data_IF_275762134794
#
_entry.id   IF_275762134794
#
_cell.length_a   1.000
_cell.length_b   1.000
_cell.length_c   1.000
_cell.angle_alpha   90.00
_cell.angle_beta   90.00
_cell.angle_gamma   90.00
#
_symmetry.space_group_name_H-M   'P 1'
#
loop_
_entity.id
_entity.type
_entity.pdbx_description
1 polymer ?
#
# COMPACT_ATOMS: atom_id res chain seq x y z
N UNK A 1 20.16 -32.10 28.16
CA UNK A 1 19.09 -31.44 28.69
C UNK A 1 20.01 -30.01 28.15
N UNK A 2 18.47 -29.42 27.63
CA UNK A 2 18.44 -28.27 26.73
C UNK A 2 18.13 -26.97 28.12
N UNK A 3 18.68 -26.73 28.96
CA UNK A 3 18.14 -25.37 29.78
C UNK A 3 17.45 -24.74 28.84
N UNK A 4 16.40 -24.28 29.25
CA UNK A 4 15.86 -23.32 28.28
C UNK A 4 15.69 -22.21 29.21
N UNK A 5 16.87 -21.16 29.29
CA UNK A 5 17.16 -19.90 29.74
C UNK A 5 15.81 -19.66 30.01
N UNK A 6 14.66 -19.85 31.11
CA UNK A 6 13.42 -18.76 30.88
C UNK A 6 14.74 -17.20 31.35
N UNK A 7 14.80 -16.37 30.29
CA UNK A 7 14.88 -14.55 30.55
C UNK A 7 13.90 -14.30 30.88
N UNK A 8 13.59 -13.72 32.21
CA UNK A 8 12.16 -13.06 33.10
C UNK A 8 11.98 -11.94 31.45
N UNK A 9 10.38 -12.75 31.29
CA UNK A 9 10.21 -11.59 30.32
C UNK A 9 9.67 -10.48 30.75
N UNK A 10 10.39 -8.91 30.04
CA UNK A 10 10.16 -8.03 30.92
C UNK A 10 8.83 -7.57 30.59
N UNK A 11 7.95 -7.64 31.54
CA UNK A 11 6.32 -7.30 31.26
C UNK A 11 6.29 -5.70 30.64
N UNK A 12 6.28 -5.21 29.33
CA UNK A 12 6.17 -4.13 29.46
C UNK A 12 4.64 -3.31 29.20
N UNK A 13 4.47 -3.01 30.23
CA UNK A 13 2.93 -2.68 30.27
C UNK A 13 2.76 -1.42 29.18
N UNK A 14 2.33 -1.36 28.42
CA UNK A 14 1.91 0.07 27.51
C UNK A 14 0.35 0.06 27.73
N UNK A 15 -0.03 1.71 27.30
CA UNK A 15 -1.26 1.63 27.02
C UNK A 15 -1.84 1.65 25.78
N UNK A 16 -1.10 1.64 24.85
CA UNK A 16 -1.58 1.14 23.38
C UNK A 16 -0.14 0.33 23.08
N UNK A 17 -0.88 -0.82 22.28
CA UNK A 17 0.54 -1.38 21.49
C UNK A 17 -0.22 -1.27 19.91
N UNK A 18 0.84 -0.88 19.07
CA UNK A 18 0.80 -0.69 17.42
C UNK A 18 1.53 -2.20 16.39
N UNK A 19 0.82 -2.48 16.27
CA UNK A 19 1.56 -4.22 15.66
C UNK A 19 1.19 -3.68 13.74
N UNK A 20 2.63 -3.21 13.66
CA UNK A 20 3.32 -2.94 11.83
C UNK A 20 3.60 -1.70 12.00
N UNK A 21 4.58 -1.83 11.18
CA UNK A 21 5.74 -0.12 11.44
C UNK A 21 5.69 0.42 9.61
N UNK A 22 4.35 0.40 9.38
CA UNK A 22 4.42 0.67 8.06
C UNK A 22 3.18 1.79 7.41
N UNK A 23 3.03 2.58 6.80
CA UNK A 23 2.16 3.98 7.14
C UNK A 23 0.52 4.01 7.86
N UNK A 24 0.25 3.18 7.78
CA UNK A 24 -0.83 3.07 8.68
C UNK A 24 -0.52 3.07 10.02
N UNK A 25 0.50 1.98 10.97
CA UNK A 25 0.72 2.10 11.92
C UNK A 25 1.65 2.70 12.64
N UNK A 26 2.47 3.59 11.86
CA UNK A 26 3.20 4.61 12.14
C UNK A 26 2.35 6.05 12.48
N UNK A 27 1.16 6.31 11.50
CA UNK A 27 0.37 6.99 11.80
C UNK A 27 -0.29 6.74 12.98
N UNK A 28 -0.85 6.11 13.14
CA UNK A 28 -1.57 5.19 14.40
C UNK A 28 -1.31 5.79 15.51
N UNK A 29 0.59 5.30 15.69
CA UNK A 29 1.51 5.67 16.93
C UNK A 29 1.19 7.23 16.90
N UNK A 30 1.76 8.12 16.05
CA UNK A 30 1.53 9.42 16.30
C UNK A 30 0.57 9.96 16.70
N UNK A 31 -0.53 9.64 16.24
CA UNK A 31 -2.29 10.19 16.50
C UNK A 31 -2.28 9.70 18.31
N UNK A 32 -1.66 8.82 18.44
CA UNK A 32 -2.20 7.74 19.88
C UNK A 32 -1.24 9.08 20.75
N UNK A 33 -0.28 9.51 20.54
CA UNK A 33 0.63 9.68 21.22
C UNK A 33 0.21 11.34 21.28
N UNK A 34 -0.05 12.36 20.61
CA UNK A 34 0.03 13.65 20.78
C UNK A 34 -1.98 13.41 21.46
N UNK A 35 -2.77 11.85 21.73
CA UNK A 35 -3.23 12.34 22.63
C UNK A 35 -3.00 11.97 23.34
N UNK A 36 -1.73 11.98 23.81
CA UNK A 36 -1.27 11.50 25.22
C UNK A 36 -1.44 10.10 25.70
N UNK A 37 -1.06 8.91 24.85
CA UNK A 37 -1.31 8.27 25.25
C UNK A 37 -0.25 7.27 25.18
N UNK A 38 0.43 6.28 26.46
CA UNK A 38 1.70 5.74 26.25
C UNK A 38 1.91 4.39 25.29
N UNK A 39 2.21 4.93 24.15
CA UNK A 39 2.59 3.89 22.83
C UNK A 39 3.78 3.51 22.67
N UNK A 40 3.67 2.29 21.93
CA UNK A 40 4.48 1.29 21.40
C UNK A 40 4.25 0.40 20.31
N UNK A 41 5.41 0.82 19.20
CA UNK A 41 5.27 -0.01 17.91
C UNK A 41 5.65 -1.05 18.21
N UNK A 42 5.53 -2.30 17.57
CA UNK A 42 6.08 -3.36 17.25
C UNK A 42 5.73 -3.76 15.56
N UNK A 43 7.65 -4.01 14.99
CA UNK A 43 7.32 -4.62 13.77
C UNK A 43 8.07 -5.65 13.12
N UNK A 44 7.68 -6.35 12.59
CA UNK A 44 9.06 -7.72 12.21
C UNK A 44 10.20 -7.39 11.17
N UNK A 45 10.05 -6.32 10.84
CA UNK A 45 10.92 -5.44 9.76
C UNK A 45 11.33 -4.47 10.58
N UNK A 46 12.16 -3.37 9.98
CA UNK A 46 12.63 -2.22 10.64
C UNK A 46 11.43 -1.33 10.54
N UNK A 47 11.26 -0.38 11.21
CA UNK A 47 10.18 0.49 11.20
C UNK A 47 10.49 1.41 9.31
N UNK A 48 9.45 1.65 8.33
CA UNK A 48 9.20 2.44 7.03
C UNK A 48 9.34 0.51 6.54
N UNK A 49 10.00 -0.38 6.75
CA UNK A 49 9.66 -1.40 5.79
C UNK A 49 8.75 -2.38 5.47
N UNK A 50 7.93 -1.86 4.56
CA UNK A 50 6.30 -1.99 4.19
C UNK A 50 6.21 -1.16 2.87
N UNK A 51 4.78 -2.14 2.15
CA UNK A 51 4.44 -1.47 1.57
C UNK A 51 3.69 -0.28 0.74
N UNK A 52 3.83 0.47 2.18
CA UNK A 52 3.92 2.20 2.38
C UNK A 52 5.40 3.17 1.39
N UNK A 53 6.57 1.92 1.54
CA UNK A 53 7.61 2.55 1.06
C UNK A 53 7.95 2.39 -0.68
N UNK A 54 7.07 1.31 -0.50
CA UNK A 54 7.22 1.09 -2.38
C UNK A 54 6.03 1.60 -3.05
N UNK A 55 5.26 2.92 -2.58
CA UNK A 55 4.16 2.89 -3.18
C UNK A 55 4.72 4.24 -4.05
N UNK A 56 4.69 4.20 -5.60
CA UNK A 56 4.73 5.27 -5.93
C UNK A 56 3.80 6.09 -6.73
N UNK A 57 2.79 5.73 -6.94
CA UNK A 57 1.36 6.92 -7.91
C UNK A 57 1.25 8.63 -6.63
N UNK A 58 0.84 7.77 -5.74
CA UNK A 58 0.13 8.78 -4.51
C UNK A 58 -0.88 8.32 -4.19
N UNK A 59 -1.70 9.85 -3.31
CA UNK A 59 -2.78 9.64 -2.26
C UNK A 59 -4.03 10.39 -3.34
N UNK A 60 -5.20 9.69 -3.18
CA UNK A 60 -6.30 10.40 -3.96
C UNK A 60 -7.03 11.22 -2.72
N UNK A 61 -7.23 12.66 -3.10
CA UNK A 61 -7.87 13.42 -2.42
C UNK A 61 -8.58 14.87 -2.79
N UNK A 62 -9.99 14.95 -2.27
CA UNK A 62 -10.48 15.54 -3.18
C UNK A 62 -10.72 17.36 -2.31
N UNK A 63 -9.30 17.65 -2.53
CA UNK A 63 -9.16 18.85 -1.57
C UNK A 63 -8.82 20.23 -2.56
N UNK A 64 -9.52 20.15 -4.12
CA UNK A 64 -9.42 21.27 -4.67
C UNK A 64 -10.98 21.43 -5.29
N UNK A 65 -11.39 22.82 -5.48
CA UNK A 65 -12.18 23.51 -5.99
C UNK A 65 -13.15 22.97 -6.88
N UNK A 66 -12.62 22.23 -7.82
CA UNK A 66 -13.37 21.74 -8.70
C UNK A 66 -13.75 20.05 -8.50
N UNK A 67 -13.39 20.21 -7.22
CA UNK A 67 -13.57 18.63 -7.13
C UNK A 67 -14.64 18.54 -5.18
N UNK A 68 -14.74 17.32 -5.20
CA UNK A 68 -15.27 17.05 -3.99
C UNK A 68 -15.25 15.58 -3.42
N UNK A 69 -15.43 15.49 -2.15
CA UNK A 69 -15.40 13.98 -1.56
C UNK A 69 -16.73 13.42 -2.13
N UNK A 70 -17.73 13.98 -2.27
CA UNK A 70 -19.04 13.57 -3.00
C UNK A 70 -18.76 12.92 -4.23
N UNK A 71 -17.70 13.71 -5.38
CA UNK A 71 -17.44 12.88 -6.35
C UNK A 71 -16.28 12.25 -6.11
N UNK A 72 -15.46 12.22 -5.18
CA UNK A 72 -14.83 10.86 -5.23
C UNK A 72 -15.19 9.78 -5.02
N UNK A 73 -16.34 10.33 -3.56
CA UNK A 73 -17.25 8.84 -3.55
C UNK A 73 -18.06 8.08 -4.64
N UNK A 74 -18.09 8.64 -5.44
CA UNK A 74 -19.24 8.16 -6.85
C UNK A 74 -17.97 7.15 -7.27
N UNK A 75 -16.72 8.35 -7.86
CA UNK A 75 -15.88 7.76 -8.34
C UNK A 75 -15.25 6.29 -7.80
N UNK A 76 -14.59 6.11 -6.70
CA UNK A 76 -14.64 4.95 -5.99
C UNK A 76 -15.42 4.24 -5.78
N UNK A 77 -16.87 4.51 -5.17
CA UNK A 77 -17.78 3.04 -4.88
C UNK A 77 -17.80 2.71 -6.76
N UNK A 78 -18.31 2.97 -7.56
CA UNK A 78 -18.24 2.85 -8.63
C UNK A 78 -16.95 1.99 -9.75
N UNK A 79 -15.99 2.32 -9.49
CA UNK A 79 -14.80 1.85 -9.70
C UNK A 79 -14.45 0.55 -9.19
N UNK A 80 -15.00 0.79 -7.90
CA UNK A 80 -15.39 -0.92 -6.96
C UNK A 80 -16.64 -1.84 -7.04
N UNK A 81 -17.02 -1.53 -8.47
CA UNK A 81 -18.36 -2.17 -8.85
C UNK A 81 -19.75 -2.21 -7.55
N UNK A 82 -19.22 -1.03 -6.98
CA UNK A 82 -20.63 -0.81 -6.08
C UNK A 82 -20.12 -2.04 -4.77
N UNK A 83 -19.07 -2.92 -4.13
CA UNK A 83 -19.41 -3.90 -3.37
C UNK A 83 -18.66 -3.26 -2.29
N UNK A 84 -17.88 -2.04 -2.03
CA UNK A 84 -17.43 -1.13 -0.85
C UNK A 84 -18.50 -1.35 0.17
N UNK A 85 -18.43 -0.98 1.50
CA UNK A 85 -19.29 -0.65 2.38
C UNK A 85 -19.43 0.75 2.10
N UNK A 86 -21.04 1.46 2.35
CA UNK A 86 -20.65 2.54 1.74
C UNK A 86 -19.86 3.64 2.85
N UNK A 87 -20.19 3.20 4.35
CA UNK A 87 -19.99 3.61 5.64
C UNK A 87 -18.54 3.94 5.35
N UNK A 88 -17.86 2.92 5.17
CA UNK A 88 -16.39 2.68 5.48
C UNK A 88 -15.89 3.76 4.02
N UNK A 89 -16.40 3.69 3.08
CA UNK A 89 -16.22 4.18 1.79
C UNK A 89 -16.13 5.71 2.17
N UNK A 90 -17.45 6.31 2.72
CA UNK A 90 -17.83 7.35 2.97
C UNK A 90 -16.58 8.08 3.70
N UNK A 91 -16.26 7.60 4.96
CA UNK A 91 -15.14 7.96 5.76
C UNK A 91 -13.81 8.65 5.35
N UNK A 92 -13.47 7.39 4.56
CA UNK A 92 -12.13 7.77 4.02
C UNK A 92 -12.06 8.33 3.26
N UNK A 93 -13.33 8.87 1.99
CA UNK A 93 -12.96 10.33 0.93
C UNK A 93 -13.40 11.25 1.34
N UNK A 94 -13.84 11.31 2.68
CA UNK A 94 -14.43 12.37 3.62
C UNK A 94 -13.52 12.61 4.91
N UNK A 95 -12.39 11.98 5.27
CA UNK A 95 -11.46 12.39 6.11
C UNK A 95 -9.72 12.86 5.25
N UNK A 96 -9.79 12.01 3.57
CA UNK A 96 -8.79 12.50 3.22
C UNK A 96 -8.46 13.56 2.69
N UNK A 97 -9.04 14.62 2.33
CA UNK A 97 -8.20 16.04 2.54
C UNK A 97 -7.79 16.68 3.70
N UNK A 98 -8.34 15.91 4.94
CA UNK A 98 -7.47 16.14 6.07
C UNK A 98 -6.65 15.47 6.27
N UNK A 99 -6.36 14.38 5.71
CA UNK A 99 -4.73 13.07 5.97
C UNK A 99 -3.73 14.20 5.14
N UNK A 100 -4.05 14.54 3.69
CA UNK A 100 -3.44 15.08 2.83
C UNK A 100 -2.67 16.36 3.47
N UNK A 101 -3.83 17.43 3.65
CA UNK A 101 -2.76 18.20 4.86
C UNK A 101 -2.00 18.30 6.24
N UNK A 102 -2.75 17.30 7.16
CA UNK A 102 -1.88 16.64 8.19
C UNK A 102 -0.36 15.84 7.67
N UNK A 103 0.13 15.29 6.55
CA UNK A 103 0.75 14.74 5.81
C UNK A 103 1.84 15.90 5.35
N UNK A 104 1.07 16.90 4.96
CA UNK A 104 1.95 18.20 4.68
C UNK A 104 2.49 19.02 5.48
N UNK A 105 2.08 19.08 6.76
CA UNK A 105 2.33 19.60 7.91
C UNK A 105 3.22 19.11 8.68
N UNK A 106 3.59 17.82 8.80
CA UNK A 106 4.51 17.01 9.19
C UNK A 106 5.52 16.97 8.45
N UNK A 107 5.64 17.69 6.68
CA UNK A 107 6.51 17.67 5.83
C UNK A 107 7.09 17.08 4.60
N UNK A 108 6.01 16.11 4.48
CA UNK A 108 5.80 15.63 2.90
C UNK A 108 5.76 16.60 1.61
N UNK A 109 7.01 16.20 1.42
CA UNK A 109 7.18 17.11 0.22
C UNK A 109 6.14 17.04 -0.93
N UNK A 110 4.52 16.89 -1.19
CA UNK A 110 4.36 16.70 -2.20
C UNK A 110 5.03 17.88 -3.50
N UNK A 111 4.37 17.50 -4.66
CA UNK A 111 4.63 18.44 -5.78
C UNK A 111 4.13 19.36 -5.65
N UNK A 112 4.35 21.10 -5.92
CA UNK A 112 3.83 21.84 -6.01
C UNK A 112 4.46 22.52 -7.00
N UNK A 113 3.28 23.89 -7.29
CA UNK A 113 3.30 24.65 -8.39
C UNK A 113 4.70 25.75 -7.92
N UNK A 114 4.76 26.68 -8.43
CA UNK A 114 5.36 28.04 -8.65
C UNK A 114 4.98 28.96 -7.52
N UNK A 115 3.81 28.87 -7.05
CA UNK A 115 3.62 29.75 -5.97
C UNK A 115 2.75 28.66 -4.80
N UNK A 116 3.33 27.68 -4.66
CA UNK A 116 3.70 26.72 -3.54
C UNK A 116 2.58 26.17 -3.44
N UNK A 117 1.02 25.75 -4.06
CA UNK A 117 0.10 25.13 -4.09
C UNK A 117 0.41 23.44 -4.71
N UNK A 118 -0.64 22.76 -3.72
CA UNK A 118 -0.02 21.22 -4.27
C UNK A 118 -0.74 20.73 -5.40
N UNK A 119 -0.07 20.29 -6.56
CA UNK A 119 -0.61 20.12 -7.83
C UNK A 119 -0.92 19.02 -7.78
N UNK A 120 -2.29 18.46 -8.40
CA UNK A 120 -2.77 16.83 -8.89
C UNK A 120 -2.55 16.53 -9.93
N UNK A 121 -3.21 15.53 -10.18
CA UNK A 121 -2.76 14.76 -11.52
C UNK A 121 -4.11 13.89 -11.33
N UNK A 122 -4.40 13.43 -12.86
CA UNK A 122 -5.66 12.03 -12.82
C UNK A 122 -4.87 10.79 -12.72
N UNK A 123 -5.88 9.81 -11.85
CA UNK A 123 -5.03 8.73 -11.43
C UNK A 123 -5.86 7.87 -12.35
N UNK A 124 -5.36 6.11 -13.21
CA UNK A 124 -7.12 5.46 -13.41
C UNK A 124 -8.24 5.35 -12.67
N UNK A 125 -9.18 5.21 -13.82
CA UNK A 125 -10.82 5.56 -13.65
C UNK A 125 -11.30 6.59 -12.49
N UNK A 126 -10.67 7.88 -12.75
CA UNK A 126 -11.26 8.99 -12.26
C UNK A 126 -11.63 10.52 -13.03
N UNK A 127 -12.69 10.68 -12.13
CA UNK A 127 -13.47 11.81 -13.02
C UNK A 127 -12.62 13.25 -12.96
N UNK A 128 -11.44 13.06 -11.60
CA UNK A 128 -11.26 14.50 -11.43
C UNK A 128 -9.65 14.24 -10.74
N UNK A 129 -8.63 15.42 -11.36
CA UNK A 129 -7.19 15.53 -10.65
C UNK A 129 -7.22 15.36 -9.66
N UNK A 130 -7.01 14.27 -8.45
CA UNK A 130 -6.96 14.46 -7.23
C UNK A 130 -5.58 13.57 -6.58
N UNK A 131 -5.06 13.50 -7.62
CA UNK A 131 -3.65 12.70 -6.61
C UNK A 131 -2.99 13.31 -6.43
N UNK A 132 -2.42 13.50 -5.21
CA UNK A 132 -1.19 14.13 -4.54
C UNK A 132 0.08 13.14 -4.92
N UNK A 133 0.94 13.93 -5.21
CA UNK A 133 1.99 13.00 -5.36
C UNK A 133 3.43 13.30 -5.16
N UNK A 134 4.71 12.74 -4.66
CA UNK A 134 6.25 13.15 -4.20
C UNK A 134 6.84 12.29 -6.05
N UNK A 135 6.65 12.73 -6.77
CA UNK A 135 7.00 12.64 -8.33
C UNK A 135 6.26 11.10 -8.49
N UNK A 136 7.08 10.16 -8.11
CA UNK A 136 7.07 8.14 -8.66
C UNK A 136 8.12 8.28 -7.25
N UNK A 137 8.29 8.86 -6.01
CA UNK A 137 8.50 8.74 -4.97
C UNK A 137 7.66 8.36 -3.70
N UNK A 138 6.23 8.28 -3.73
CA UNK A 138 5.11 9.26 -2.91
C UNK A 138 5.31 8.41 -1.47
N UNK A 139 5.39 6.79 -1.63
CA UNK A 139 5.22 6.34 -0.67
C UNK A 139 6.51 6.19 -0.07
N UNK A 140 7.46 6.60 -0.58
CA UNK A 140 9.26 6.37 0.15
C UNK A 140 9.58 8.03 0.64
N UNK A 141 8.58 8.76 0.61
CA UNK A 141 8.66 10.59 1.30
C UNK A 141 7.65 10.04 2.38
N UNK A 142 6.58 9.75 1.98
CA UNK A 142 5.57 9.68 3.33
C UNK A 142 6.16 8.55 4.45
N UNK A 143 6.75 7.23 3.60
CA UNK A 143 7.36 6.70 5.38
C UNK A 143 8.81 7.01 5.81
N UNK A 144 9.21 7.96 4.74
CA UNK A 144 10.47 8.51 5.40
C UNK A 144 9.79 9.51 6.33
N UNK A 145 9.02 10.46 6.03
CA UNK A 145 8.71 11.83 7.16
C UNK A 145 7.85 11.13 8.10
N UNK A 146 6.90 9.73 8.42
CA UNK A 146 6.41 9.11 9.31
C UNK A 146 7.59 8.27 10.33
N UNK A 147 8.36 7.98 9.80
CA UNK A 147 9.66 7.14 10.21
C UNK A 147 10.25 8.06 11.36
N UNK A 148 10.60 9.58 10.66
CA UNK A 148 10.80 10.69 11.37
C UNK A 148 10.64 11.25 12.50
N UNK A 149 8.97 11.05 12.49
CA UNK A 149 8.31 12.11 12.81
C UNK A 149 8.17 10.58 14.43
N UNK A 150 7.74 9.51 14.51
CA UNK A 150 7.88 8.80 15.20
C UNK A 150 8.83 8.45 16.04
N UNK A 151 10.77 8.59 15.20
CA UNK A 151 11.16 8.81 16.29
C UNK A 151 11.98 10.10 16.96
N UNK A 152 11.64 11.06 16.40
CA UNK A 152 11.61 12.67 17.07
C UNK A 152 10.29 12.91 18.28
N UNK A 153 9.27 12.29 18.35
CA UNK A 153 8.66 11.76 19.40
C UNK A 153 8.86 10.89 20.49
N UNK A 154 10.10 10.15 20.24
CA UNK A 154 10.59 9.28 21.33
C UNK A 154 9.34 8.52 21.37
N UNK A 155 8.55 8.12 20.53
CA UNK A 155 7.56 6.53 20.40
C UNK A 155 8.46 5.16 20.44
N UNK A 156 8.51 4.32 21.22
CA UNK A 156 9.67 3.50 21.25
C UNK A 156 9.13 2.25 19.99
N UNK A 157 10.06 2.08 19.26
CA UNK A 157 9.67 0.55 18.53
C UNK A 157 10.99 -0.18 18.60
N UNK A 158 10.09 -1.47 18.73
CA UNK A 158 10.96 -2.75 18.65
C UNK A 158 10.64 -3.77 17.39
N UNK A 159 11.78 -3.49 16.38
CA UNK A 159 12.20 -3.53 15.34
C UNK A 159 12.60 -5.51 15.46
N UNK A 160 12.40 -6.33 14.25
CA UNK A 160 12.76 -7.58 14.60
C UNK A 160 12.25 -8.64 15.08
N UNK A 161 10.75 -8.16 15.68
CA UNK A 161 9.81 -8.74 16.46
C UNK A 161 8.79 -9.01 15.99
N UNK A 162 7.95 -9.93 15.87
CA UNK A 162 6.71 -10.42 15.40
C UNK A 162 5.70 -10.94 16.21
N UNK A 163 4.90 -10.13 16.18
CA UNK A 163 3.59 -10.64 17.17
C UNK A 163 3.20 -12.14 16.35
N UNK A 164 3.03 -13.04 17.32
CA UNK A 164 2.51 -13.98 17.20
C UNK A 164 1.45 -15.16 17.72
N UNK A 165 0.82 -14.39 18.74
CA UNK A 165 -0.71 -14.34 18.93
C UNK A 165 -0.86 -13.30 19.82
N UNK A 166 -2.68 -12.79 19.93
CA UNK A 166 -3.44 -11.81 20.46
C UNK A 166 -3.72 -12.53 22.40
N UNK A 167 -3.09 -12.03 22.93
CA UNK A 167 -3.39 -12.28 24.45
C UNK A 167 -4.84 -11.96 24.84
N UNK A 168 -6.24 -12.44 25.33
CA UNK A 168 -6.91 -12.18 25.76
C UNK A 168 -7.14 -12.47 27.24
N UNK A 169 -7.76 -11.31 28.42
CA UNK A 169 -8.06 -10.95 29.67
C UNK A 169 -9.36 -12.61 29.64
N UNK A 170 -10.02 -12.24 31.16
CA UNK A 170 -10.70 -13.56 31.64
C UNK A 170 -12.12 -13.03 31.02
N UNK A 171 -12.23 -11.66 30.73
CA UNK A 171 -13.77 -11.62 29.72
C UNK A 171 -13.60 -11.44 28.54
N UNK A 172 -12.47 -12.19 27.57
CA UNK A 172 -12.55 -12.36 26.75
C UNK A 172 -11.97 -11.27 25.59
N UNK A 173 -11.61 -10.02 26.09
CA UNK A 173 -10.88 -8.57 25.34
C UNK A 173 -9.44 -9.08 24.96
N UNK A 174 -9.03 -8.04 23.97
CA UNK A 174 -7.76 -8.07 23.59
C UNK A 174 -6.79 -7.23 24.66
N UNK A 175 -5.89 -7.84 25.28
CA UNK A 175 -5.51 -7.42 26.97
C UNK A 175 -3.79 -6.99 26.16
N UNK A 176 -3.12 -7.67 25.18
CA UNK A 176 -1.92 -7.38 24.69
C UNK A 176 -1.49 -8.84 23.76
N UNK A 177 0.03 -9.14 23.37
CA UNK A 177 0.12 -9.65 22.25
C UNK A 177 1.17 -10.52 22.67
N UNK A 178 2.39 -11.85 22.25
CA UNK A 178 2.58 -12.68 22.94
C UNK A 178 3.73 -12.00 21.52
N UNK A 179 5.24 -11.76 21.76
CA UNK A 179 5.91 -11.30 20.65
C UNK A 179 7.43 -12.23 21.21
N UNK A 180 7.59 -12.54 19.50
CA UNK A 180 9.12 -13.19 19.11
C UNK A 180 10.11 -12.31 18.44
N UNK A 181 10.86 -12.13 19.06
CA UNK A 181 12.34 -11.69 18.59
C UNK A 181 12.71 -12.67 17.59
N UNK A 182 13.12 -12.15 16.50
CA UNK A 182 13.34 -12.84 15.17
C UNK A 182 15.12 -13.03 15.39
N UNK A 183 15.66 -12.22 15.81
CA UNK A 183 17.17 -12.38 15.99
C UNK A 183 17.55 -13.67 16.98
N UNK A 184 17.37 -13.49 18.15
CA UNK A 184 17.36 -13.73 19.37
C UNK A 184 16.44 -15.49 19.50
N UNK A 185 15.34 -15.36 18.68
CA UNK A 185 14.45 -15.98 19.20
C UNK A 185 13.59 -16.03 20.84
N UNK A 186 13.76 -15.03 21.41
CA UNK A 186 12.97 -14.85 22.74
C UNK A 186 11.48 -14.62 22.49
N UNK A 187 11.06 -15.25 23.25
CA UNK A 187 9.37 -14.79 23.47
C UNK A 187 9.35 -13.44 24.65
N UNK A 188 8.34 -12.82 24.67
CA UNK A 188 7.96 -11.28 25.33
C UNK A 188 6.55 -11.84 25.28
N UNK A 189 6.16 -10.70 26.27
CA UNK A 189 4.67 -10.61 26.74
C UNK A 189 4.81 -8.81 26.77
N UNK A 190 3.67 -8.38 25.53
CA UNK A 190 3.78 -7.00 25.67
C UNK A 190 1.97 -7.24 26.32
N UNK A 191 1.73 -6.24 27.39
CA UNK A 191 0.03 -5.93 27.42
C UNK A 191 0.35 -4.48 27.44
N UNK A 192 -1.28 -4.65 27.19
CA UNK A 192 -1.73 -2.99 26.22
C UNK A 192 -3.44 -3.55 26.61
N UNK A 193 -3.84 -2.17 27.39
CA UNK A 193 -5.40 -2.14 26.76
C UNK A 193 -5.80 -1.88 25.68
N UNK A 194 -5.45 -1.73 24.41
CA UNK A 194 -5.49 -1.80 23.23
C UNK A 194 -4.50 -2.08 22.29
N UNK A 195 -5.30 -2.84 21.56
CA UNK A 195 -4.08 -3.20 20.32
C UNK A 195 -4.24 -2.90 18.93
N UNK A 196 -3.53 -2.09 18.23
CA UNK A 196 -3.73 -1.58 17.05
C UNK A 196 -3.27 -2.80 15.94
N UNK A 197 -3.75 -3.42 15.32
CA UNK A 197 -3.67 -3.94 14.01
C UNK A 197 -3.44 -3.28 12.75
N UNK A 198 -2.23 -3.24 12.25
CA UNK A 198 -1.13 -2.17 11.25
C UNK A 198 -0.62 -3.18 9.95
N UNK A 199 -0.70 -3.97 9.94
CA UNK A 199 0.41 -5.17 9.68
C UNK A 199 0.18 -5.32 8.17
N UNK A 200 -0.72 -4.72 7.45
CA UNK A 200 -0.89 -4.81 5.76
C UNK A 200 -1.64 -5.68 5.47
N UNK A 201 -1.47 -6.43 4.49
CA UNK A 201 -2.52 -7.24 3.87
C UNK A 201 -0.88 -8.64 3.46
N UNK A 202 -1.80 -9.72 2.60
CA UNK A 202 -1.34 -10.96 2.01
C UNK A 202 -0.57 -11.18 0.93
N UNK A 203 -0.59 -9.80 -0.05
CA UNK A 203 -0.35 -9.49 -1.12
C UNK A 203 1.03 -10.44 -1.62
N UNK A 204 2.20 -10.95 -0.77
CA UNK A 204 3.07 -11.38 -1.22
C UNK A 204 3.00 -12.94 -1.46
N UNK A 205 1.46 -13.71 -0.95
CA UNK A 205 1.19 -15.14 -0.95
C UNK A 205 1.12 -15.21 -2.72
N UNK A 206 2.27 -15.40 -2.80
CA UNK A 206 2.11 -15.84 -4.66
C UNK A 206 0.65 -16.38 -4.90
N UNK A 207 -0.13 -15.62 -5.84
CA UNK A 207 -1.75 -16.34 -5.97
C UNK A 207 -1.46 -16.80 -7.74
N UNK A 208 -2.11 -18.27 -8.08
CA UNK A 208 -1.93 -18.01 -9.59
C UNK A 208 -0.93 -17.77 -10.42
N UNK A 209 0.47 -18.10 -9.67
CA UNK A 209 1.49 -17.90 -10.31
C UNK A 209 2.08 -16.88 -11.17
N UNK A 210 1.58 -15.23 -10.92
CA UNK A 210 1.62 -14.09 -10.83
C UNK A 210 2.63 -13.92 -10.04
N UNK A 211 3.16 -12.85 -10.53
CA UNK A 211 4.37 -11.67 -10.07
C UNK A 211 3.48 -10.97 -8.27
N UNK A 212 4.63 -10.43 -7.95
CA UNK A 212 3.77 -9.80 -6.67
C UNK A 212 4.65 -8.68 -7.03
N UNK A 213 4.52 -7.45 -6.82
CA UNK A 213 4.77 -6.17 -6.45
C UNK A 213 5.10 -5.77 -5.00
N UNK A 214 4.08 -6.35 -3.71
CA UNK A 214 4.13 -6.50 -2.89
C UNK A 214 5.88 -6.63 -2.05
N UNK A 215 5.95 -5.66 -0.46
CA UNK A 215 6.78 -6.24 0.11
C UNK A 215 6.97 -7.48 0.66
N UNK A 216 7.95 -7.92 0.92
CA UNK A 216 8.30 -9.42 1.35
C UNK A 216 7.61 -9.62 2.89
N UNK A 217 7.22 -8.60 3.38
CA UNK A 217 6.87 -8.80 4.65
C UNK A 217 5.32 -8.74 4.62
N UNK A 218 4.35 -8.75 4.17
CA UNK A 218 2.98 -8.60 3.09
C UNK A 218 2.48 -10.26 3.61
N UNK A 219 2.61 -11.21 4.38
CA UNK A 219 1.96 -12.38 4.49
C UNK A 219 1.09 -12.65 5.43
N UNK A 220 -0.05 -12.01 5.55
CA UNK A 220 -1.45 -12.65 6.45
C UNK A 220 -0.95 -12.19 8.22
N UNK A 221 0.24 -12.06 8.09
CA UNK A 221 0.09 -11.89 9.86
C UNK A 221 -1.13 -11.48 10.55
N UNK A 222 -1.26 -10.53 10.37
CA UNK A 222 -2.26 -9.54 11.00
C UNK A 222 -3.81 -10.09 10.68
N UNK A 223 -3.82 -10.48 10.05
CA UNK A 223 -4.98 -11.21 9.62
C UNK A 223 -5.34 -12.62 10.39
N UNK A 224 -4.42 -13.47 10.42
CA UNK A 224 -4.36 -14.75 10.94
C UNK A 224 -4.44 -14.36 12.56
N UNK A 225 -3.93 -13.29 13.32
CA UNK A 225 -3.75 -12.74 14.34
C UNK A 225 -4.84 -12.57 14.72
N UNK A 226 -5.98 -11.95 14.15
CA UNK A 226 -7.04 -11.09 14.51
C UNK A 226 -8.52 -12.19 14.19
N UNK A 227 -8.36 -13.16 12.87
CA UNK A 227 -8.88 -14.04 13.05
C UNK A 227 -8.99 -15.42 13.81
N UNK A 228 -7.48 -15.38 14.84
CA UNK A 228 -7.81 -16.68 15.76
C UNK A 228 -8.58 -15.87 17.01
N UNK A 229 -8.04 -14.34 17.14
CA UNK A 229 -8.55 -13.80 18.07
C UNK A 229 -10.19 -13.92 18.06
N UNK A 230 -11.04 -14.05 17.12
CA UNK A 230 -12.62 -14.51 16.77
C UNK A 230 -12.89 -12.50 15.95
N UNK A 231 -12.35 -12.39 15.42
CA UNK A 231 -12.60 -11.10 14.29
C UNK A 231 -13.40 -11.79 13.12
N UNK A 232 -14.13 -11.29 12.41
CA UNK A 232 -14.92 -11.82 11.29
C UNK A 232 -14.04 -11.34 9.99
N UNK A 233 -13.88 -12.31 9.07
CA UNK A 233 -12.55 -11.48 7.96
C UNK A 233 -14.37 -11.08 6.49
N UNK A 234 -13.61 -10.06 6.06
CA UNK A 234 -14.25 -10.05 4.65
C UNK A 234 -13.65 -10.06 3.23
N UNK A 235 -14.69 -10.16 2.25
CA UNK A 235 -13.71 -10.41 1.08
C UNK A 235 -12.72 -10.71 0.70
N UNK A 236 -12.18 -12.14 1.30
CA UNK A 236 -10.69 -12.54 1.34
C UNK A 236 -10.66 -12.77 -0.24
N UNK A 237 -11.29 -13.33 -1.23
CA UNK A 237 -11.18 -13.78 -2.29
C UNK A 237 -11.15 -12.35 -3.30
N UNK A 238 -11.21 -11.36 -2.84
CA UNK A 238 -10.98 -10.21 -3.54
C UNK A 238 -9.78 -9.22 -3.57
N UNK A 239 -9.03 -9.68 -5.17
CA UNK A 239 -7.55 -9.46 -5.19
C UNK A 239 -7.35 -8.40 -6.35
N UNK A 240 -6.63 -7.41 -6.26
CA UNK A 240 -6.12 -6.54 -7.38
C UNK A 240 -5.14 -7.10 -8.05
N UNK A 241 -4.96 -6.84 -9.21
CA UNK A 241 -4.03 -7.16 -9.81
C UNK A 241 -3.82 -5.66 -10.43
N UNK A 242 -2.64 -4.99 -10.37
CA UNK A 242 -1.95 -3.80 -10.94
C UNK A 242 -1.59 -3.93 -12.24
N UNK A 243 -2.44 -3.35 -13.68
CA UNK A 243 -2.05 -3.82 -15.10
C UNK A 243 -0.81 -3.93 -15.55
N UNK A 244 0.16 -3.06 -14.87
CA UNK A 244 1.61 -2.35 -15.66
C UNK A 244 2.75 -3.00 -14.39
N UNK A 245 2.67 -4.38 -13.92
CA UNK A 245 4.11 -4.77 -13.73
C UNK A 245 5.34 -4.93 -14.89
N UNK A 246 6.34 -4.94 -14.56
CA UNK A 246 7.41 -5.08 -14.76
C UNK A 246 7.41 -6.91 -15.29
N UNK A 247 7.26 -7.11 -17.48
CA UNK A 247 7.51 -8.28 -17.63
C UNK A 247 8.76 -8.69 -18.10
N UNK A 248 9.42 -7.51 -18.56
CA UNK A 248 10.82 -8.08 -18.53
C UNK A 248 11.77 -6.34 -18.81
N UNK A 249 12.95 -6.88 -17.92
CA UNK A 249 13.57 -7.05 -17.76
C UNK A 249 13.97 -8.60 -16.43
N UNK A 250 14.28 -9.76 -16.90
CA UNK A 250 14.20 -10.53 -15.23
C UNK A 250 13.94 -10.62 -13.94
N UNK A 251 15.40 -9.55 -13.74
CA UNK A 251 15.67 -8.95 -12.67
C UNK A 251 14.80 -8.18 -11.96
N UNK A 252 14.25 -7.53 -12.72
CA UNK A 252 12.88 -6.56 -11.54
C UNK A 252 11.42 -7.42 -12.44
N UNK A 253 11.61 -8.47 -12.73
CA UNK A 253 10.08 -8.96 -13.27
C UNK A 253 8.88 -8.49 -11.84
N UNK A 254 7.99 -8.48 -12.08
CA UNK A 254 6.95 -8.11 -11.40
C UNK A 254 7.31 -6.79 -10.65
N UNK A 255 8.33 -6.31 -10.61
CA UNK A 255 8.58 -5.01 -10.35
C UNK A 255 6.59 -3.91 -10.21
N UNK A 256 6.66 -2.68 -9.66
CA UNK A 256 5.83 -2.22 -10.17
C UNK A 256 6.12 -1.04 -10.84
N UNK A 257 5.21 -0.87 -12.00
CA UNK A 257 5.54 0.49 -13.17
C UNK A 257 4.21 1.20 -13.05
N UNK A 258 4.82 2.40 -11.85
CA UNK A 258 3.63 3.05 -11.41
C UNK A 258 2.55 3.70 -12.39
N UNK A 259 0.95 3.40 -12.02
CA UNK A 259 0.21 4.52 -13.26
C UNK A 259 0.53 5.82 -13.23
N UNK A 260 1.17 6.09 -12.93
CA UNK A 260 1.77 7.20 -13.51
C UNK A 260 1.84 7.32 -14.90
N UNK A 261 2.99 6.67 -15.42
CA UNK A 261 3.78 6.28 -16.97
C UNK A 261 2.21 6.58 -18.02
N UNK A 262 1.06 5.85 -17.46
CA UNK A 262 0.01 5.75 -18.05
C UNK A 262 -0.96 7.10 -18.04
N UNK A 263 -0.98 7.80 -16.97
CA UNK A 263 -1.29 9.06 -17.06
C UNK A 263 -0.62 10.38 -17.58
N UNK A 264 0.68 9.85 -17.73
CA UNK A 264 1.50 10.58 -18.49
C UNK A 264 1.40 10.80 -20.05
N UNK A 265 0.84 9.51 -20.69
CA UNK A 265 -0.30 9.41 -21.76
C UNK A 265 0.69 8.28 -22.50
N UNK A 266 1.64 7.36 -21.78
CA UNK A 266 2.04 6.16 -22.07
C UNK A 266 0.34 5.19 -22.55
N UNK A 267 0.73 4.33 -24.02
CA UNK A 267 -0.76 3.54 -24.46
C UNK A 267 0.70 2.36 -24.38
N UNK A 268 -0.82 1.42 -23.82
CA UNK A 268 -0.27 -0.13 -24.15
C UNK A 268 -1.01 -0.69 -25.66
N UNK A 269 0.25 -1.43 -25.99
CA UNK A 269 0.05 -1.72 -27.13
C UNK A 269 0.37 -2.92 -27.68
N UNK A 270 -0.52 -3.96 -28.01
CA UNK A 270 0.19 -5.23 -28.53
C UNK A 270 1.37 -5.89 -29.20
N UNK A 271 1.82 -6.79 -29.70
CA UNK A 271 2.68 -7.47 -30.57
C UNK A 271 2.76 -6.43 -31.66
N UNK A 272 1.24 -6.49 -32.25
CA UNK A 272 1.63 -5.89 -33.52
C UNK A 272 1.59 -4.40 -33.82
N UNK A 273 1.72 -3.56 -32.59
CA UNK A 273 1.78 -2.42 -32.36
C UNK A 273 0.31 -1.38 -32.19
N UNK A 274 -0.58 -2.40 -31.95
CA UNK A 274 -2.11 -1.95 -31.84
C UNK A 274 -2.70 -1.32 -30.78
N UNK A 275 -3.07 -0.41 -30.49
CA UNK A 275 -3.41 0.28 -29.03
C UNK A 275 -5.22 -0.80 -28.66
N UNK A 276 -5.07 -1.29 -27.88
CA UNK A 276 -6.17 -2.15 -27.51
C UNK A 276 -7.43 -1.82 -26.24
N UNK A 277 -6.76 -0.99 -25.80
CA UNK A 277 -7.51 -0.53 -24.67
C UNK A 277 -7.55 1.13 -24.28
N UNK A 278 -8.25 1.62 -23.42
CA UNK A 278 -7.70 2.94 -23.19
C UNK A 278 -6.88 3.15 -22.26
N UNK A 279 -5.94 3.79 -22.24
CA UNK A 279 -4.79 4.02 -20.69
C UNK A 279 -5.47 4.14 -19.71
N UNK A 280 -6.27 4.87 -19.38
CA UNK A 280 -6.68 5.45 -17.90
C UNK A 280 -7.75 4.59 -17.71
N UNK A 281 -8.52 3.34 -18.03
CA UNK A 281 -9.34 2.87 -17.50
C UNK A 281 -8.80 2.18 -16.25
N UNK A 282 -9.88 1.50 -15.52
CA UNK A 282 -9.83 1.19 -14.20
C UNK A 282 -8.61 -0.22 -13.91
N UNK A 283 -8.40 -0.51 -12.80
CA UNK A 283 -7.30 -1.34 -12.89
C UNK A 283 -7.87 -3.06 -13.19
N UNK A 284 -9.15 -3.43 -12.37
CA UNK A 284 -9.51 -4.70 -13.35
C UNK A 284 -9.84 -5.19 -14.65
N UNK A 285 -10.24 -3.96 -15.24
CA UNK A 285 -10.46 -3.73 -16.61
C UNK A 285 -9.09 -3.83 -17.59
N UNK A 286 -8.42 -2.66 -17.10
CA UNK A 286 -6.85 -3.10 -17.45
C UNK A 286 -6.22 -4.24 -17.63
N UNK A 287 -6.07 -4.66 -16.33
CA UNK A 287 -5.59 -6.21 -15.98
C UNK A 287 -5.95 -7.34 -16.70
N UNK A 288 -7.30 -7.32 -17.06
CA UNK A 288 -8.47 -8.27 -17.59
C UNK A 288 -7.94 -8.40 -18.99
N UNK A 289 -7.96 -6.79 -19.66
CA UNK A 289 -7.61 -6.68 -21.12
C UNK A 289 -6.03 -7.07 -21.35
N UNK A 290 -5.12 -6.90 -20.65
CA UNK A 290 -3.82 -7.29 -21.20
C UNK A 290 -3.60 -8.66 -20.79
N UNK A 291 -4.53 -9.75 -20.23
CA UNK A 291 -4.62 -10.77 -20.12
C UNK A 291 -5.18 -11.35 -21.03
N UNK A 292 -6.36 -10.64 -21.48
CA UNK A 292 -6.79 -11.61 -22.57
C UNK A 292 -5.89 -11.29 -23.78
N UNK A 293 -5.27 -10.20 -24.41
CA UNK A 293 -4.60 -10.02 -25.26
C UNK A 293 -3.45 -10.99 -25.54
N UNK A 294 -3.20 -10.93 -24.39
CA UNK A 294 -1.93 -12.05 -24.30
C UNK A 294 -2.29 -13.70 -24.06
N UNK A 295 -3.59 -14.16 -23.68
CA UNK A 295 -3.96 -15.25 -23.73
C UNK A 295 -4.65 -15.53 -24.97
N UNK A 296 -5.91 -14.93 -24.73
CA UNK A 296 -6.98 -15.35 -26.01
C UNK A 296 -7.26 -15.17 -27.25
N UNK A 297 -6.23 -13.78 -27.30
CA UNK A 297 -5.90 -13.33 -28.58
C UNK A 297 -4.67 -13.60 -29.46
N UNK A 298 -3.03 -14.29 -28.02
CA UNK A 298 -2.17 -14.58 -29.00
C UNK A 298 -1.84 -13.23 -29.59
N UNK A 299 -1.53 -12.10 -28.85
CA UNK A 299 -1.47 -10.63 -29.59
C UNK A 299 -0.10 -10.53 -28.62
N UNK A 300 0.39 -11.29 -27.47
CA UNK A 300 1.04 -11.12 -26.30
C UNK A 300 2.50 -10.54 -27.22
N UNK A 301 3.47 -10.22 -26.60
CA UNK A 301 4.94 -10.11 -27.02
C UNK A 301 5.53 -11.04 -26.01
N UNK A 302 6.39 -12.47 -26.42
CA UNK A 302 7.04 -13.72 -25.52
C UNK A 302 8.33 -12.88 -25.06
N UNK A 303 7.91 -13.27 -23.74
CA UNK A 303 9.68 -13.34 -23.15
C UNK A 303 9.51 -14.87 -22.23
N UNK A 304 11.04 -14.73 -21.94
CA UNK A 304 11.41 -16.25 -21.10
C UNK A 304 10.29 -16.27 -20.19
N UNK A 305 9.77 -15.29 -19.43
CA UNK A 305 9.58 -15.08 -18.33
C UNK A 305 7.37 -15.55 -18.45
N UNK A 306 7.21 -15.43 -19.73
CA UNK A 306 5.77 -15.55 -19.89
C UNK A 306 5.86 -14.48 -21.08
N UNK A 307 4.58 -13.88 -21.56
CA UNK A 307 4.01 -12.76 -22.48
C UNK A 307 3.85 -11.81 -21.47
N UNK A 308 3.92 -10.37 -22.44
CA UNK A 308 3.46 -9.30 -21.88
C UNK A 308 3.05 -8.11 -23.07
N UNK A 309 2.73 -7.01 -22.51
CA UNK A 309 2.44 -6.22 -23.42
C UNK A 309 3.16 -4.89 -23.92
N UNK A 310 3.37 -4.08 -24.90
CA UNK A 310 4.22 -3.02 -24.69
C UNK A 310 3.39 -1.95 -24.15
N UNK A 311 4.15 -0.92 -23.16
CA UNK A 311 4.16 0.12 -22.75
C UNK A 311 5.08 1.86 -23.42
N UNK A 312 3.92 1.79 -24.23
CA UNK A 312 4.83 3.19 -25.60
C UNK A 312 5.30 4.13 -24.37
N UNK A 313 6.10 4.33 -23.96
CA UNK A 313 6.90 5.19 -23.04
C UNK A 313 7.32 6.30 -23.53
N UNK A 314 7.90 6.31 -24.90
CA UNK A 314 8.23 7.80 -26.18
C UNK A 314 7.23 8.36 -26.09
N UNK A 315 5.88 7.65 -25.86
CA UNK A 315 4.76 8.86 -25.96
C UNK A 315 4.79 10.26 -25.02
N UNK A 316 5.58 9.90 -24.26
CA UNK A 316 5.22 10.92 -22.96
C UNK A 316 5.88 11.67 -23.33
N UNK A 317 7.18 11.76 -23.81
CA UNK A 317 8.20 12.60 -24.42
C UNK A 317 7.49 13.21 -25.52
N UNK A 318 7.03 12.86 -26.35
CA UNK A 318 6.01 12.96 -27.41
C UNK A 318 5.09 14.25 -26.97
N UNK A 319 4.41 14.02 -26.36
CA UNK A 319 3.33 14.75 -25.78
C UNK A 319 3.30 15.77 -24.44
N UNK A 320 4.20 15.15 -23.78
CA UNK A 320 4.62 16.18 -22.83
C UNK A 320 6.21 16.97 -23.14
N UNK A 321 7.21 17.01 -24.07
CA UNK A 321 8.37 17.76 -24.65
C UNK A 321 9.04 16.82 -23.94
N UNK A 322 10.44 16.57 -24.21
CA UNK A 322 11.65 16.01 -24.09
C UNK A 322 12.17 16.26 -22.60
N UNK A 323 12.54 15.56 -21.77
CA UNK A 323 13.09 15.13 -20.30
C UNK A 323 11.35 15.57 -19.41
N UNK A 324 10.33 15.16 -19.80
CA UNK A 324 9.26 14.93 -19.29
C UNK A 324 9.56 13.84 -18.35
N UNK A 325 9.75 12.37 -18.81
CA UNK A 325 10.03 11.73 -18.02
C UNK A 325 11.27 11.46 -16.94
N UNK A 326 12.05 12.39 -16.86
CA UNK A 326 13.15 12.85 -16.13
C UNK A 326 12.61 13.68 -15.07
N UNK A 327 12.07 14.39 -15.16
CA UNK A 327 11.05 15.41 -14.34
C UNK A 327 10.01 14.59 -13.32
N UNK A 328 9.04 14.05 -14.10
CA UNK A 328 7.95 13.31 -13.65
C UNK A 328 8.00 12.11 -13.11
N UNK A 329 9.01 10.82 -13.74
CA UNK A 329 8.91 10.01 -12.78
C UNK A 329 10.06 9.08 -13.27
N UNK A 330 11.39 9.92 -12.45
CA UNK A 330 12.73 9.59 -12.29
C UNK A 330 13.13 8.29 -11.50
N UNK A 331 12.32 7.58 -11.09
CA UNK A 331 12.54 6.42 -10.12
C UNK A 331 12.66 5.61 -11.52
N UNK A 332 11.38 5.93 -12.25
CA UNK A 332 11.08 4.57 -13.15
C UNK A 332 12.39 4.46 -14.10
N UNK A 333 12.62 6.13 -14.66
CA UNK A 333 13.52 5.65 -15.29
C UNK A 333 15.15 5.49 -14.97
N UNK A 334 15.10 5.58 -13.72
CA UNK A 334 16.18 5.03 -12.87
C UNK A 334 16.30 3.70 -13.31
N UNK A 335 15.09 3.06 -12.51
CA UNK A 335 15.16 1.57 -12.10
C UNK A 335 15.35 0.85 -13.78
N UNK A 336 14.43 1.28 -14.90
CA UNK A 336 15.19 0.96 -16.48
C UNK A 336 16.49 0.94 -16.74
N UNK A 337 17.31 2.10 -17.07
CA UNK A 337 18.30 2.27 -16.96
C UNK A 337 19.84 1.63 -16.10
N UNK A 338 19.46 0.88 -15.27
CA UNK A 338 20.19 0.21 -14.75
C UNK A 338 20.32 -1.18 -15.04
N UNK A 339 19.87 -1.50 -16.25
CA UNK A 339 19.19 -2.26 -17.02
C UNK A 339 19.51 -2.32 -18.84
N UNK A 340 20.10 -0.95 -18.99
CA UNK A 340 20.27 -0.44 -19.79
C UNK A 340 19.03 -0.28 -20.64
N UNK A 341 17.61 -0.03 -20.81
CA UNK A 341 16.74 0.26 -20.72
C UNK A 341 16.60 1.80 -21.13
N UNK A 342 16.42 2.28 -21.84
CA UNK A 342 15.97 3.44 -21.82
C UNK A 342 14.56 3.92 -22.47
N UNK A 343 13.65 4.15 -21.38
CA UNK A 343 12.40 4.13 -21.33
C UNK A 343 11.61 5.50 -22.07
N UNK A 344 12.83 6.27 -22.64
CA UNK A 344 12.78 7.67 -23.27
C UNK A 344 12.87 7.83 -25.24
N UNK A 345 13.40 6.06 -25.20
CA UNK A 345 13.61 6.05 -26.55
C UNK A 345 12.84 4.67 -26.67
N UNK A 346 12.51 3.37 -26.12
CA UNK A 346 11.54 2.72 -26.18
C UNK A 346 10.76 2.00 -25.30
N UNK A 347 9.79 1.12 -25.88
CA UNK A 347 8.50 1.30 -24.69
C UNK A 347 9.40 0.17 -23.91
N UNK A 348 8.54 -0.13 -23.28
CA UNK A 348 8.71 -0.84 -21.59
C UNK A 348 7.73 -2.09 -21.73
N UNK A 349 8.14 -3.36 -21.17
CA UNK A 349 7.40 -4.36 -21.57
C UNK A 349 6.79 -4.72 -19.72
N UNK A 350 5.37 -4.78 -20.21
CA UNK A 350 4.33 -4.92 -18.65
C UNK A 350 3.65 -5.78 -18.96
N UNK A 351 3.11 -6.67 -18.06
CA UNK A 351 2.34 -8.01 -17.70
C UNK A 351 1.45 -7.70 -16.14
N UNK A 352 0.49 -7.70 -15.78
CA UNK A 352 -0.29 -8.02 -14.66
C UNK A 352 0.43 -8.36 -13.86
N UNK A 353 0.44 -7.68 -12.60
CA UNK A 353 0.75 -9.07 -11.06
C UNK A 353 0.34 -8.32 -9.71
N UNK A 354 0.44 -8.89 -8.97
CA UNK A 354 -0.72 -8.97 -7.51
C UNK A 354 0.03 -7.55 -6.82
N UNK A 355 -0.99 -7.20 -6.70
CA UNK A 355 -0.76 -5.87 -6.02
C UNK A 355 -1.60 -5.81 -5.16
N UNK A 356 -2.66 -5.50 -4.74
CA UNK A 356 -3.38 -5.09 -3.60
C UNK A 356 -4.92 -6.19 -2.91
N UNK A 357 -4.65 -6.64 -1.94
CA UNK A 357 -5.80 -7.46 -1.17
C UNK A 357 -6.87 -6.40 -0.70
N UNK A 358 -7.98 -6.35 -0.92
CA UNK A 358 -9.34 -5.60 -0.67
C UNK A 358 -10.51 -6.01 0.77
N UNK A 359 -9.77 -7.06 0.50
CA UNK A 359 -10.41 -8.03 2.07
C UNK A 359 -9.54 -7.85 3.31
N UNK A 360 -10.32 -8.02 4.02
CA UNK A 360 -9.70 -8.14 5.63
C UNK A 360 -10.25 -8.16 6.59
N UNK A 361 -9.88 -7.86 7.37
CA UNK A 361 -10.50 -8.44 9.24
C UNK A 361 -11.59 -6.98 9.19
N UNK A 362 -12.56 -7.42 9.78
CA UNK A 362 -14.20 -6.81 9.21
C UNK A 362 -13.89 -6.13 10.20
N UNK A 363 -14.44 -4.20 10.11
CA UNK A 363 -14.42 -3.51 10.64
C UNK A 363 -15.38 -2.55 10.54
N UNK A 364 -15.69 -1.47 11.67
CA UNK A 364 -17.07 -0.48 11.29
C UNK A 364 -16.26 0.88 11.27
N UNK A 365 -16.86 1.99 10.69
CA UNK A 365 -16.50 3.54 10.20
C UNK A 365 -15.45 3.81 11.74
N UNK A 366 -15.56 3.49 12.68
CA UNK A 366 -14.38 3.94 13.62
C UNK A 366 -13.25 2.75 13.39
N UNK A 367 -12.79 2.16 12.56
CA UNK A 367 -11.86 1.65 12.61
C UNK A 367 -11.56 0.30 13.46
N UNK A 368 -12.58 0.09 14.18
CA UNK A 368 -12.85 -1.17 15.71
C UNK A 368 -13.56 -2.13 14.76
N UNK A 369 -12.80 -3.81 15.37
CA UNK A 369 -13.34 -4.99 15.08
C UNK A 369 -14.18 -5.30 16.30
N UNK A 370 -15.21 -6.38 16.03
CA UNK A 370 -15.89 -7.13 17.70
C UNK A 370 -15.42 -8.54 17.28
N UNK A 371 -14.84 -8.38 17.70
CA UNK A 371 -14.90 -10.02 18.19
C UNK A 371 -16.58 -11.04 19.02
N UNK A 372 -16.82 -11.77 18.86
CA UNK A 372 -17.83 -11.50 19.47
C UNK A 372 -18.67 -12.00 20.87
N UNK A 373 -17.78 -11.48 21.98
CA UNK A 373 -17.63 -11.37 23.04
C UNK A 373 -17.01 -9.93 23.49
N UNK A 374 -18.13 -8.77 23.28
CA UNK A 374 -17.45 -7.35 23.87
C UNK A 374 -16.11 -6.70 24.15
N UNK A 375 -16.22 -5.64 23.20
CA UNK A 375 -14.82 -4.72 23.44
C UNK A 375 -13.79 -4.26 22.61
N UNK A 376 -13.64 -3.05 22.05
CA UNK A 376 -13.09 -3.03 20.53
C UNK A 376 -11.84 -3.62 20.69
N UNK A 377 -11.34 -4.02 19.50
CA UNK A 377 -9.97 -3.86 18.89
C UNK A 377 -9.65 -2.95 18.00
N UNK A 378 -8.65 -2.31 18.16
CA UNK A 378 -8.80 -0.81 16.87
C UNK A 378 -7.91 -1.87 15.72
N UNK A 379 -8.72 -1.48 14.77
CA UNK A 379 -8.11 -2.20 13.55
C UNK A 379 -7.69 -0.79 12.99
N UNK A 380 -6.79 0.21 12.07
CA UNK A 380 -6.90 0.87 11.40
C UNK A 380 -5.96 0.14 10.19
N UNK A 381 -6.18 0.34 9.40
CA UNK A 381 -5.76 -0.21 7.94
C UNK A 381 -5.28 1.37 7.21
#
# INVERSE_FOLDING_TARGET
STRVRSSAASDVYKRQLVIGGGGAGASAAIEAHEAGANVMIVTKLRIGDANTMMAEGGIQAADKENDSPVQHYLDAFGGGHFAARPELLKRLVMEAPDAIQWLNKLGVMFDKDEEGNMVTTHGGGTSRKRMHACKDYSGAEIMRTLRDEVINRGIPVVEFTSAVELIKDEKGQVAGAVLLNMETEDYMVAKAKTVIIATGGAGRLHYQNFPTSNHYGATADGLILGYRAGAPLLYQDTIQYHPTGVAYPAQIYGALVTEKVRSLGAMLVNAEGEAFMHPLETRDVAAASIIRECTDRHKGVTTPLGSGVWLDTPMIEKIGGEGTIEKRIPAMLRMYMNYDIDMRKVPILVYPTLHYQNGGLEIGGDAVSYTHLTLPTILRV
#
